data_IF_620243235447
#
_entry.id   IF_620243235447
#
_cell.length_a   1.000
_cell.length_b   1.000
_cell.length_c   1.000
_cell.angle_alpha   90.00
_cell.angle_beta   90.00
_cell.angle_gamma   90.00
#
_symmetry.space_group_name_H-M   'P 1'
#
loop_
_entity.id
_entity.type
_entity.pdbx_description
1 polymer ?
#
# COMPACT_ATOMS: atom_id res chain seq x y z
N UNK A 1 -10.18 -8.60 -2.83
CA UNK A 1 -10.38 -7.14 -3.01
C UNK A 1 -11.87 -6.90 -3.36
N UNK A 2 -13.11 -7.69 -4.05
CA UNK A 2 -14.41 -7.95 -4.31
C UNK A 2 -15.08 -8.02 -3.18
N UNK A 3 -14.52 -8.87 -2.18
CA UNK A 3 -14.77 -9.68 -1.05
C UNK A 3 -14.74 -9.01 -0.13
N UNK A 4 -13.56 -8.03 -0.28
CA UNK A 4 -13.32 -6.56 1.07
C UNK A 4 -14.25 -5.78 0.35
N UNK A 5 -14.80 -5.05 -0.49
CA UNK A 5 -15.67 -4.54 -0.52
C UNK A 5 -17.39 -4.35 0.02
N UNK A 6 -17.03 -5.39 -0.26
CA UNK A 6 -19.25 -6.56 0.94
C UNK A 6 -18.58 -6.56 2.27
N UNK A 7 -17.47 -7.13 2.39
CA UNK A 7 -17.10 -8.14 4.18
C UNK A 7 -16.84 -6.64 4.99
N UNK A 8 -16.26 -5.53 4.83
CA UNK A 8 -16.08 -4.51 5.73
C UNK A 8 -16.89 -3.75 6.42
N UNK A 9 -18.26 -3.68 5.37
CA UNK A 9 -19.11 -2.69 5.58
C UNK A 9 -20.20 -3.72 6.80
N UNK A 10 -20.12 -5.00 6.09
CA UNK A 10 -20.90 -5.78 7.12
C UNK A 10 -20.31 -6.34 8.34
N UNK A 11 -19.10 -6.59 8.62
CA UNK A 11 -18.03 -6.66 9.81
C UNK A 11 -18.08 -5.32 10.78
N UNK A 12 -17.82 -4.36 9.72
CA UNK A 12 -18.39 -2.57 10.36
C UNK A 12 -19.83 -2.90 11.28
N UNK A 13 -20.74 -2.87 10.68
CA UNK A 13 -21.79 -2.79 11.13
C UNK A 13 -22.89 -4.22 12.08
N UNK A 14 -21.75 -5.25 12.27
CA UNK A 14 -21.94 -6.10 12.42
C UNK A 14 -21.09 -6.23 14.36
N UNK A 15 -19.87 -5.86 14.28
CA UNK A 15 -19.02 -5.16 15.48
C UNK A 15 -19.63 -4.24 15.93
N UNK A 16 -20.53 -2.97 15.63
CA UNK A 16 -21.29 -2.02 15.94
C UNK A 16 -22.21 -2.41 17.22
N UNK A 17 -23.15 -3.26 16.39
CA UNK A 17 -23.99 -4.02 17.32
C UNK A 17 -23.93 -4.74 18.11
N UNK A 18 -22.80 -5.79 18.34
CA UNK A 18 -22.47 -6.80 19.44
C UNK A 18 -22.32 -6.19 20.61
N UNK A 19 -23.51 -7.14 21.58
CA UNK A 19 -23.46 -7.05 22.62
C UNK A 19 -22.64 -8.09 23.67
N UNK A 20 -21.46 -7.57 24.10
CA UNK A 20 -20.69 -8.52 24.43
C UNK A 20 -19.63 -7.70 26.26
N UNK A 21 -19.39 -8.64 27.03
CA UNK A 21 -18.38 -8.23 28.37
C UNK A 21 -17.32 -7.71 27.89
N UNK A 22 -16.93 -8.18 27.01
CA UNK A 22 -15.82 -7.71 26.00
C UNK A 22 -15.78 -6.54 25.48
N UNK A 23 -17.23 -6.04 25.45
CA UNK A 23 -17.35 -4.79 24.52
C UNK A 23 -17.64 -5.04 23.37
N UNK A 24 -18.46 -4.55 22.44
CA UNK A 24 -18.88 -4.48 20.97
C UNK A 24 -17.71 -5.17 20.12
N UNK A 25 -16.42 -4.29 19.70
CA UNK A 25 -15.45 -4.54 18.86
C UNK A 25 -14.00 -5.58 19.24
N UNK A 26 -13.84 -5.65 20.70
CA UNK A 26 -13.13 -6.47 21.26
C UNK A 26 -12.70 -7.70 21.23
N UNK A 27 -14.07 -8.52 20.62
CA UNK A 27 -14.08 -10.16 20.70
C UNK A 27 -13.79 -10.31 18.86
N UNK A 28 -14.53 -9.38 17.94
CA UNK A 28 -13.82 -9.53 16.56
C UNK A 28 -12.42 -9.62 15.99
N UNK A 29 -11.50 -8.70 17.08
CA UNK A 29 -10.39 -8.49 16.94
C UNK A 29 -9.24 -10.41 17.64
N UNK A 30 -9.97 -10.48 18.72
CA UNK A 30 -9.46 -11.35 19.20
C UNK A 30 -9.62 -12.46 18.42
N UNK A 31 -11.02 -12.44 18.13
CA UNK A 31 -11.16 -13.73 17.34
C UNK A 31 -10.31 -14.06 15.87
N UNK A 32 -10.02 -12.94 15.38
CA UNK A 32 -9.31 -12.53 14.09
C UNK A 32 -7.65 -13.09 14.13
N UNK A 33 -7.32 -13.04 15.36
CA UNK A 33 -5.56 -12.99 15.44
C UNK A 33 -5.13 -14.03 15.19
N UNK A 34 -6.15 -15.40 15.54
CA UNK A 34 -5.24 -16.57 15.60
C UNK A 34 -5.95 -17.27 13.93
N UNK A 35 -6.99 -16.67 13.27
CA UNK A 35 -7.43 -17.66 11.72
C UNK A 35 -6.00 -16.97 11.04
N UNK A 36 -6.10 -15.34 11.05
CA UNK A 36 -5.01 -14.72 10.77
C UNK A 36 -3.66 -14.96 10.45
N UNK A 37 -2.95 -15.45 11.90
CA UNK A 37 -1.80 -16.04 11.93
C UNK A 37 -1.77 -17.62 11.44
N UNK A 38 -2.54 -18.59 11.09
CA UNK A 38 -3.07 -19.73 11.44
C UNK A 38 -2.54 -19.74 9.43
N UNK A 39 -3.24 -18.74 8.86
CA UNK A 39 -3.57 -18.46 7.27
C UNK A 39 -2.56 -18.13 6.85
N UNK A 40 -1.16 -17.32 7.33
CA UNK A 40 -0.11 -17.00 6.75
C UNK A 40 0.64 -18.07 6.58
N UNK A 41 0.84 -18.90 8.33
CA UNK A 41 1.81 -19.92 7.91
C UNK A 41 1.55 -21.00 7.16
N UNK A 42 -0.16 -21.36 6.57
CA UNK A 42 0.00 -22.06 5.82
C UNK A 42 -0.21 -21.51 4.33
N UNK A 43 -0.17 -20.41 4.31
CA UNK A 43 0.04 -19.91 3.05
C UNK A 43 1.54 -20.10 2.70
N UNK A 44 2.28 -20.26 3.40
CA UNK A 44 3.95 -20.19 2.68
C UNK A 44 4.10 -21.50 3.22
N UNK A 45 3.65 -22.04 3.71
CA UNK A 45 4.05 -23.61 4.48
C UNK A 45 3.73 -24.58 3.45
N UNK A 46 3.80 -24.38 2.03
CA UNK A 46 3.29 -25.41 0.70
C UNK A 46 4.39 -26.44 0.29
N UNK A 47 4.02 -27.44 0.41
CA UNK A 47 4.51 -28.93 -0.04
C UNK A 47 5.15 -28.71 -1.31
N UNK A 48 6.48 -29.05 -1.76
CA UNK A 48 6.72 -28.62 -3.45
C UNK A 48 6.05 -30.22 -4.14
N UNK A 49 5.05 -30.84 -3.34
CA UNK A 49 4.68 -32.42 -4.44
C UNK A 49 3.54 -32.21 -5.23
N UNK A 50 2.60 -31.19 -4.28
CA UNK A 50 1.07 -31.52 -4.78
C UNK A 50 0.83 -31.15 -6.25
N UNK A 51 -0.56 -31.63 -6.51
CA UNK A 51 -0.96 -31.15 -8.24
C UNK A 51 -1.43 -29.98 -8.39
N UNK A 52 -1.19 -29.36 -9.01
CA UNK A 52 -1.45 -27.75 -9.35
C UNK A 52 -2.97 -27.41 -9.13
N UNK A 53 -3.96 -28.19 -9.07
CA UNK A 53 -5.36 -28.09 -9.06
C UNK A 53 -5.45 -28.00 -7.69
N UNK A 54 -4.95 -28.96 -6.69
CA UNK A 54 -4.67 -28.45 -5.14
C UNK A 54 -4.13 -27.40 -4.76
N UNK A 55 -3.19 -27.39 -5.01
CA UNK A 55 -2.59 -25.50 -4.69
C UNK A 55 -3.00 -24.62 -5.21
N UNK A 56 -3.99 -24.65 -6.41
CA UNK A 56 -4.92 -23.55 -6.59
C UNK A 56 -5.82 -23.45 -5.38
N UNK A 57 -6.95 -24.69 -5.41
CA UNK A 57 -7.64 -24.88 -4.37
C UNK A 57 -7.63 -24.04 -2.92
N UNK A 58 -6.11 -24.81 -2.58
CA UNK A 58 -5.77 -24.12 -1.46
C UNK A 58 -5.62 -22.98 -1.33
N UNK A 59 -4.54 -21.89 -2.15
CA UNK A 59 -4.65 -20.91 -2.33
C UNK A 59 -5.05 -19.89 -2.28
N UNK A 60 -6.66 -20.28 -2.72
CA UNK A 60 -7.93 -19.72 -2.82
C UNK A 60 -8.68 -19.66 -1.45
N UNK A 61 -8.38 -20.68 -0.78
CA UNK A 61 -8.86 -20.92 0.11
C UNK A 61 -8.28 -20.25 1.47
N UNK A 62 -7.23 -20.11 1.48
CA UNK A 62 -6.12 -19.19 2.65
C UNK A 62 -6.33 -17.68 2.03
N UNK A 63 -6.18 -17.43 1.15
CA UNK A 63 -6.36 -16.54 0.80
C UNK A 63 -8.11 -15.71 0.94
N UNK A 64 -9.03 -16.13 0.80
CA UNK A 64 -10.35 -15.58 1.64
C UNK A 64 -10.38 -16.18 3.03
N UNK A 65 -9.61 -16.76 3.62
CA UNK A 65 -9.68 -16.86 5.28
C UNK A 65 -8.71 -15.73 5.51
N UNK A 66 -7.50 -15.29 5.32
CA UNK A 66 -6.78 -14.21 5.74
C UNK A 66 -7.21 -13.25 5.32
N UNK A 67 -8.29 -12.99 4.49
CA UNK A 67 -8.95 -11.51 3.80
C UNK A 67 -10.22 -11.29 5.00
N UNK A 68 -10.90 -12.54 5.32
CA UNK A 68 -12.02 -12.13 5.94
C UNK A 68 -11.70 -12.02 7.50
N UNK A 69 -10.21 -12.53 7.90
CA UNK A 69 -9.64 -12.72 9.52
C UNK A 69 -8.93 -10.81 8.93
N UNK A 70 -8.57 -10.29 8.44
CA UNK A 70 -7.89 -9.22 8.41
C UNK A 70 -9.29 -8.50 8.22
N UNK A 71 -10.30 -8.27 7.56
CA UNK A 71 -11.80 -7.53 8.07
C UNK A 71 -12.31 -7.73 8.84
N UNK A 72 -12.31 -8.66 9.64
CA UNK A 72 -12.26 -8.88 11.34
C UNK A 72 -11.21 -8.56 12.28
N UNK A 73 -10.17 -8.00 12.04
CA UNK A 73 -9.39 -7.59 12.29
C UNK A 73 -9.34 -5.72 12.48
N UNK A 74 -9.02 -5.63 11.29
CA UNK A 74 -8.90 -3.59 10.86
C UNK A 74 -10.21 -3.30 10.77
N UNK A 75 -10.94 -3.58 10.80
CA UNK A 75 -12.17 -2.50 10.47
C UNK A 75 -12.63 -2.53 12.19
N UNK A 76 -13.01 -2.87 12.56
CA UNK A 76 -13.21 -2.65 14.25
C UNK A 76 -12.35 -2.28 14.82
N UNK A 77 -10.72 -2.78 14.83
CA UNK A 77 -9.79 -1.90 15.13
C UNK A 77 -9.63 -0.39 15.44
N UNK A 78 -10.12 -0.16 13.67
CA UNK A 78 -10.24 1.03 13.11
C UNK A 78 -10.54 2.06 13.52
N UNK A 79 -11.82 1.88 14.35
CA UNK A 79 -13.02 1.92 14.79
C UNK A 79 -12.49 2.51 16.41
N UNK A 80 -12.10 1.67 16.63
CA UNK A 80 -11.39 1.59 18.04
C UNK A 80 -10.60 2.93 19.01
N UNK A 81 -9.65 3.20 17.46
CA UNK A 81 -8.94 4.47 17.71
C UNK A 81 -9.35 5.70 18.22
N UNK A 82 -10.79 6.70 17.34
CA UNK A 82 -11.28 7.54 17.38
C UNK A 82 -11.79 7.52 18.81
N UNK A 83 -12.22 6.19 19.28
CA UNK A 83 -12.90 6.98 20.54
C UNK A 83 -11.64 6.41 21.93
N UNK A 84 -10.23 5.60 21.96
CA UNK A 84 -9.50 6.29 22.54
C UNK A 84 -9.08 7.75 22.56
N UNK A 85 -9.26 8.15 21.78
CA UNK A 85 -8.52 9.87 21.91
C UNK A 85 -9.93 10.77 21.74
N UNK A 86 -10.07 11.63 22.77
CA UNK A 86 -10.90 12.91 22.82
C UNK A 86 -10.92 13.84 22.50
N UNK A 87 -9.49 14.01 22.03
CA UNK A 87 -8.93 15.58 21.93
C UNK A 87 -8.15 15.33 20.76
N UNK A 88 -8.28 16.82 19.18
CA UNK A 88 -7.60 16.64 18.42
C UNK A 88 -6.27 15.90 18.26
N UNK A 89 -5.70 16.96 19.05
CA UNK A 89 -4.02 16.69 18.67
C UNK A 89 -3.64 15.16 19.42
N UNK A 90 -4.30 15.21 20.49
CA UNK A 90 -4.14 13.54 20.77
C UNK A 90 -4.40 12.70 19.81
N UNK A 91 -5.48 12.38 18.87
CA UNK A 91 -6.00 11.65 18.05
C UNK A 91 -4.36 11.39 16.75
N UNK A 92 -4.16 12.91 16.43
CA UNK A 92 -3.09 13.57 15.34
C UNK A 92 -1.96 12.28 15.81
N UNK A 93 -1.78 12.36 17.34
CA UNK A 93 -0.28 11.54 17.92
C UNK A 93 -0.71 10.45 17.56
N UNK A 94 -1.62 9.85 18.21
CA UNK A 94 -1.56 8.10 17.84
C UNK A 94 -1.65 7.68 16.42
N UNK A 95 -2.21 8.53 15.73
CA UNK A 95 -2.55 7.99 14.53
C UNK A 95 -0.72 8.37 13.79
N UNK A 96 -0.23 9.26 14.41
CA UNK A 96 1.57 9.10 14.03
C UNK A 96 2.12 8.20 14.07
N UNK A 97 1.77 8.05 15.90
CA UNK A 97 2.77 6.54 16.26
C UNK A 97 2.39 5.46 15.90
N UNK A 98 0.96 5.16 15.31
CA UNK A 98 0.62 3.70 14.83
C UNK A 98 0.93 3.98 13.31
N UNK A 99 1.25 5.09 12.95
CA UNK A 99 2.11 4.82 10.77
C UNK A 99 3.36 4.46 11.74
N UNK A 100 3.93 5.29 12.36
CA UNK A 100 5.18 4.59 12.30
C UNK A 100 5.76 3.54 12.93
N UNK A 101 4.72 2.98 13.75
CA UNK A 101 5.48 1.48 14.23
C UNK A 101 4.78 0.12 12.50
N UNK A 102 3.40 1.53 12.66
CA UNK A 102 3.16 0.17 11.03
C UNK A 102 4.54 0.20 10.16
N UNK A 103 5.48 1.08 9.50
CA UNK A 103 6.74 1.10 8.86
C UNK A 103 7.63 0.75 9.12
N UNK A 104 8.10 0.73 10.75
CA UNK A 104 9.21 -0.25 11.44
C UNK A 104 8.72 -1.31 11.51
N UNK A 105 7.36 -2.16 11.22
CA UNK A 105 6.89 -3.63 11.34
C UNK A 105 7.29 -3.45 9.70
N UNK A 106 7.42 -3.14 8.99
CA UNK A 106 7.19 -3.36 7.34
C UNK A 106 9.00 -3.66 7.33
N UNK A 107 9.39 -2.70 7.85
CA UNK A 107 11.29 -2.83 7.67
C UNK A 107 11.84 -3.94 8.13
N UNK A 108 11.43 -4.25 9.44
CA UNK A 108 11.72 -5.35 10.07
C UNK A 108 11.60 -6.69 9.54
N UNK A 109 10.23 -6.60 9.04
CA UNK A 109 9.90 -8.32 8.48
C UNK A 109 10.80 -8.37 7.11
N UNK A 110 10.61 -6.86 6.21
CA UNK A 110 11.76 -7.01 5.34
C UNK A 110 12.87 -7.54 5.19
N UNK A 111 13.33 -6.66 6.24
CA UNK A 111 14.93 -6.88 6.08
C UNK A 111 14.65 -8.21 6.89
N UNK A 112 14.75 -8.80 7.61
CA UNK A 112 14.53 -10.31 8.06
C UNK A 112 14.56 -11.39 7.08
N UNK A 113 13.36 -10.91 6.30
CA UNK A 113 12.97 -11.99 5.22
C UNK A 113 14.56 -11.78 4.00
N UNK A 114 15.07 -10.46 3.93
CA UNK A 114 16.14 -10.72 2.64
C UNK A 114 17.79 -11.23 3.87
N UNK A 115 17.76 -10.72 4.59
CA UNK A 115 18.92 -11.27 5.27
C UNK A 115 19.20 -12.47 5.95
N UNK A 116 17.99 -12.82 6.74
CA UNK A 116 18.10 -14.18 7.97
C UNK A 116 17.50 -15.00 6.86
N UNK A 117 16.17 -14.80 6.26
CA UNK A 117 15.60 -15.99 5.34
C UNK A 117 15.73 -16.29 4.17
N UNK A 118 16.30 -15.61 3.09
CA UNK A 118 16.52 -15.91 1.78
C UNK A 118 17.90 -16.10 1.42
N UNK A 119 18.27 -16.55 2.78
CA UNK A 119 20.12 -17.48 2.51
C UNK A 119 20.38 -18.42 1.40
N UNK A 120 21.85 -18.44 0.64
CA UNK A 120 22.00 -19.66 0.05
C UNK A 120 22.29 -21.00 0.99
N UNK A 121 21.81 -22.14 -0.29
CA UNK A 121 21.71 -23.16 0.37
C UNK A 121 22.82 -23.77 -0.90
N UNK A 122 23.23 -25.19 0.06
CA UNK A 122 23.78 -26.15 -0.92
C UNK A 122 23.33 -26.26 -2.67
N UNK A 123 21.68 -26.32 -2.41
CA UNK A 123 20.79 -26.13 -3.38
C UNK A 123 20.60 -25.04 -4.05
N UNK A 124 20.17 -23.83 -3.81
CA UNK A 124 20.27 -23.04 -3.99
C UNK A 124 21.03 -21.69 -3.81
N UNK A 125 22.03 -21.56 -4.42
CA UNK A 125 23.56 -20.65 -4.55
C UNK A 125 22.96 -19.23 -4.74
N UNK A 126 23.48 -18.52 -4.57
CA UNK A 126 23.12 -17.06 -5.04
C UNK A 126 21.88 -16.18 -5.23
N UNK A 127 21.60 -15.95 -6.90
CA UNK A 127 20.40 -15.48 -7.31
C UNK A 127 19.18 -16.84 -6.93
N UNK A 128 19.64 -17.96 -6.85
CA UNK A 128 18.61 -18.94 -6.51
C UNK A 128 18.07 -19.22 -5.08
N UNK A 129 18.38 -18.13 -4.05
CA UNK A 129 17.97 -17.93 -2.99
C UNK A 129 16.51 -18.13 -3.04
N UNK A 130 16.06 -16.88 -3.86
CA UNK A 130 14.57 -16.85 -3.91
C UNK A 130 13.51 -17.69 -4.61
N UNK A 131 14.06 -19.05 -5.19
CA UNK A 131 13.49 -20.20 -4.95
C UNK A 131 13.34 -20.84 -3.92
N UNK A 132 14.13 -20.86 -3.07
CA UNK A 132 13.86 -21.62 -1.84
C UNK A 132 12.85 -22.36 -1.30
N UNK A 133 12.03 -23.07 -1.29
CA UNK A 133 10.48 -22.85 -0.48
C UNK A 133 10.68 -23.10 1.12
N UNK A 134 11.79 -23.27 1.36
CA UNK A 134 12.08 -23.54 2.69
C UNK A 134 11.83 -22.41 3.80
N UNK A 135 12.72 -20.89 2.99
CA UNK A 135 12.67 -19.70 3.07
C UNK A 135 11.28 -18.70 3.26
N UNK A 136 10.27 -19.19 2.45
CA UNK A 136 9.24 -18.66 2.95
C UNK A 136 8.19 -19.27 4.02
N UNK A 137 8.73 -20.45 4.07
CA UNK A 137 8.37 -21.24 5.33
C UNK A 137 8.67 -21.02 6.65
N UNK A 138 10.00 -20.32 6.47
CA UNK A 138 10.26 -19.36 7.87
C UNK A 138 9.97 -17.81 8.26
N UNK A 139 9.65 -17.60 6.65
CA UNK A 139 8.69 -16.18 6.73
C UNK A 139 7.50 -16.01 7.48
N UNK A 140 6.65 -17.23 6.74
CA UNK A 140 5.65 -17.31 7.12
C UNK A 140 5.60 -17.75 8.64
N UNK A 141 6.50 -18.65 8.69
CA UNK A 141 6.30 -18.61 10.42
C UNK A 141 6.50 -17.44 11.49
N UNK A 142 8.01 -16.62 11.16
CA UNK A 142 8.35 -15.29 11.53
C UNK A 142 6.69 -14.29 11.70
N UNK A 143 6.29 -13.86 10.44
CA UNK A 143 4.90 -13.21 10.38
C UNK A 143 3.59 -14.12 10.72
N UNK A 144 3.70 -15.13 11.69
CA UNK A 144 2.62 -15.60 11.95
C UNK A 144 2.65 -15.61 13.43
N UNK A 145 3.75 -15.50 14.16
CA UNK A 145 4.33 -15.45 15.24
C UNK A 145 4.24 -13.66 15.65
N UNK A 146 4.56 -13.01 14.64
CA UNK A 146 4.49 -11.41 14.82
C UNK A 146 3.14 -10.95 15.03
N UNK A 147 2.05 -11.53 14.03
CA UNK A 147 1.02 -11.13 14.12
C UNK A 147 0.11 -11.79 15.55
N UNK A 148 0.05 -12.48 15.96
CA UNK A 148 0.05 -13.16 17.39
C UNK A 148 0.17 -11.90 18.11
N UNK A 149 1.94 -12.30 18.55
CA UNK A 149 2.28 -11.31 19.74
C UNK A 149 1.67 -9.79 19.78
N UNK A 150 2.24 -8.95 18.14
CA UNK A 150 1.19 -8.00 18.30
C UNK A 150 0.16 -7.65 18.15
N UNK A 151 -1.15 -8.62 17.13
CA UNK A 151 -2.40 -8.15 17.53
C UNK A 151 -2.95 -8.38 19.07
N UNK A 152 -2.57 -9.59 19.86
CA UNK A 152 -2.65 -9.43 21.38
C UNK A 152 -2.61 -8.74 21.77
N UNK A 153 -0.98 -7.93 21.99
CA UNK A 153 -0.76 -7.05 22.88
C UNK A 153 -1.59 -5.66 22.73
N UNK A 154 -1.78 -5.53 21.22
CA UNK A 154 -2.50 -4.29 20.42
C UNK A 154 -3.99 -4.66 21.19
N UNK A 155 -4.24 -5.47 21.11
CA UNK A 155 -5.66 -5.62 21.97
C UNK A 155 -5.92 -5.87 23.47
N UNK A 156 -5.41 -6.50 24.24
CA UNK A 156 -4.62 -6.58 25.53
C UNK A 156 -4.67 -4.91 25.76
N UNK A 157 -4.19 -3.97 25.37
CA UNK A 157 -3.33 -2.59 26.02
C UNK A 157 -4.75 -1.99 25.74
N UNK A 158 -5.72 -1.75 24.77
CA UNK A 158 -7.36 -1.30 24.49
C UNK A 158 -7.95 -1.85 25.25
N UNK A 159 -7.76 -3.02 26.13
CA UNK A 159 -8.97 -4.06 26.80
C UNK A 159 -9.13 -2.77 28.00
N UNK A 160 -8.05 -2.31 28.70
CA UNK A 160 -9.13 -1.63 29.78
C UNK A 160 -9.84 -0.40 29.82
N UNK A 161 -9.64 0.11 28.29
CA UNK A 161 -10.91 1.30 28.01
C UNK A 161 -12.19 1.12 27.47
N UNK A 162 -12.44 -0.33 27.18
CA UNK A 162 -13.48 -0.53 27.10
C UNK A 162 -14.46 -0.05 28.40
N UNK A 163 -14.98 -0.02 29.62
CA UNK A 163 -15.42 0.97 30.42
C UNK A 163 -15.94 2.32 29.73
N UNK A 164 -15.29 2.90 28.99
CA UNK A 164 -14.90 4.40 28.67
C UNK A 164 -15.43 4.50 27.36
N UNK A 165 -15.78 4.00 26.32
CA UNK A 165 -16.06 3.87 24.83
C UNK A 165 -17.47 4.06 24.87
N UNK A 166 -17.65 4.50 24.53
CA UNK A 166 -19.11 5.12 23.87
C UNK A 166 -20.10 3.79 23.67
N UNK A 167 -21.05 3.72 24.32
CA UNK A 167 -22.60 2.94 24.35
C UNK A 167 -23.43 3.56 23.27
N UNK A 168 -23.82 3.79 22.07
CA UNK A 168 -25.16 3.98 21.27
C UNK A 168 -26.40 3.83 22.02
N UNK A 169 -27.07 4.74 22.70
CA UNK A 169 -28.25 4.78 23.63
C UNK A 169 -29.60 4.31 22.09
N UNK A 170 -29.55 4.30 21.11
CA UNK A 170 -29.85 3.88 19.91
C UNK A 170 -29.39 3.22 18.73
N UNK A 171 -29.39 1.99 18.07
CA UNK A 171 -28.59 1.44 16.81
C UNK A 171 -29.93 2.46 15.63
N UNK A 172 -29.26 3.34 15.14
CA UNK A 172 -30.29 3.87 13.57
C UNK A 172 -29.67 2.33 12.97
N UNK A 173 -30.92 2.13 12.32
CA UNK A 173 -31.16 1.10 11.32
C UNK A 173 -30.23 1.12 10.06
N UNK A 174 -28.62 0.97 9.98
CA UNK A 174 -28.02 0.14 8.52
C UNK A 174 -29.20 0.36 7.33
N UNK A 175 -28.98 1.26 6.90
CA UNK A 175 -29.47 1.69 5.46
C UNK A 175 -29.07 1.54 4.07
N UNK A 176 -28.68 0.31 3.68
CA UNK A 176 -28.03 0.23 2.09
C UNK A 176 -28.34 1.72 1.23
N UNK A 177 -29.80 1.52 1.27
CA UNK A 177 -29.94 3.00 0.31
C UNK A 177 -29.61 3.81 0.76
N UNK A 178 -29.46 4.39 2.17
CA UNK A 178 -29.11 6.06 2.55
C UNK A 178 -27.71 6.15 2.08
N UNK A 179 -26.62 4.78 2.30
CA UNK A 179 -24.85 4.68 1.96
C UNK A 179 -24.93 4.94 0.40
N UNK A 180 -25.95 4.14 -0.31
CA UNK A 180 -25.37 4.05 -1.58
C UNK A 180 -26.18 5.88 -2.15
N UNK A 181 -27.14 6.51 -1.63
CA UNK A 181 -27.19 7.55 -1.94
C UNK A 181 -26.21 8.58 -1.77
N UNK A 182 -25.50 8.68 -0.24
CA UNK A 182 -24.33 9.14 0.06
C UNK A 182 -22.95 8.98 -1.16
N UNK A 183 -22.96 7.89 -1.07
CA UNK A 183 -21.66 7.65 -1.71
C UNK A 183 -22.06 8.08 -3.60
N UNK A 184 -23.51 7.89 -3.99
CA UNK A 184 -23.36 8.97 -5.20
C UNK A 184 -23.27 10.36 -5.25
N UNK A 185 -23.61 11.01 -3.53
CA UNK A 185 -23.84 12.22 -3.66
C UNK A 185 -22.04 12.57 -3.95
N UNK A 186 -21.57 12.10 -3.11
CA UNK A 186 -19.40 11.99 -2.98
C UNK A 186 -19.39 12.03 -4.40
N UNK A 187 -19.81 10.63 -5.05
CA UNK A 187 -19.24 10.79 -6.71
C UNK A 187 -19.51 12.25 -7.60
N UNK A 188 -20.80 12.73 -7.30
CA UNK A 188 -21.04 14.12 -8.01
C UNK A 188 -19.94 15.47 -7.57
N UNK A 189 -19.30 14.74 -6.33
CA UNK A 189 -18.24 16.11 -6.28
C UNK A 189 -16.87 15.95 -7.09
N UNK A 190 -16.71 16.79 -8.03
CA UNK A 190 -15.70 17.20 -9.12
C UNK A 190 -14.01 16.78 -8.45
N UNK A 191 -13.67 17.58 -7.57
CA UNK A 191 -12.57 17.49 -6.65
C UNK A 191 -12.61 16.24 -6.20
N UNK A 192 -13.42 15.65 -5.93
CA UNK A 192 -13.38 14.29 -5.37
C UNK A 192 -12.86 12.83 -6.37
N UNK A 193 -13.91 13.06 -7.42
CA UNK A 193 -13.75 12.11 -8.44
C UNK A 193 -12.68 12.45 -9.27
N UNK A 194 -12.00 13.55 -9.60
CA UNK A 194 -10.46 13.61 -10.23
C UNK A 194 -9.24 13.15 -8.87
N UNK A 195 -9.36 12.75 -7.62
CA UNK A 195 -8.61 12.64 -6.64
C UNK A 195 -8.83 10.92 -7.00
N UNK A 196 -10.00 10.11 -6.86
CA UNK A 196 -10.54 8.91 -7.20
C UNK A 196 -10.08 8.61 -8.42
N UNK A 197 -10.22 8.98 -9.65
CA UNK A 197 -9.44 8.53 -10.64
C UNK A 197 -7.91 8.17 -11.27
N UNK A 198 -7.25 9.63 -10.11
CA UNK A 198 -5.73 10.21 -10.27
C UNK A 198 -5.33 8.73 -9.56
N UNK A 199 -6.19 8.46 -8.74
CA UNK A 199 -5.54 7.31 -7.68
C UNK A 199 -5.67 6.02 -8.12
N UNK A 200 -6.74 5.77 -8.80
CA UNK A 200 -6.83 4.95 -10.00
C UNK A 200 -6.04 3.94 -10.67
N UNK A 201 -5.13 5.17 -11.50
CA UNK A 201 -4.04 5.06 -12.21
C UNK A 201 -2.85 4.66 -11.43
N UNK A 202 -2.67 5.22 -10.63
CA UNK A 202 -1.90 5.23 -9.60
C UNK A 202 -1.44 3.89 -9.09
N UNK A 203 -3.04 3.46 -8.32
CA UNK A 203 -2.95 2.27 -8.00
C UNK A 203 -2.72 0.82 -8.94
N UNK A 204 -3.09 1.39 -10.20
CA UNK A 204 -2.86 0.03 -11.41
C UNK A 204 -1.32 -0.06 -11.67
N UNK A 205 -0.57 1.16 -11.34
CA UNK A 205 0.78 1.14 -12.21
C UNK A 205 1.49 0.97 -10.30
N UNK A 206 1.76 0.81 -9.61
CA UNK A 206 1.52 0.29 -8.40
C UNK A 206 1.36 -0.81 -8.14
N UNK A 207 0.74 -1.53 -8.88
CA UNK A 207 0.11 -3.46 -8.85
C UNK A 207 1.07 -3.73 -9.88
N UNK A 208 1.36 -3.23 -10.73
CA UNK A 208 2.50 -3.60 -12.12
C UNK A 208 3.53 -3.52 -11.29
N UNK A 209 4.11 -2.33 -10.72
CA UNK A 209 5.92 -2.44 -10.00
C UNK A 209 5.74 -3.35 -9.64
N UNK A 210 5.18 -3.11 -8.07
CA UNK A 210 4.98 -4.71 -7.46
C UNK A 210 5.54 -6.05 -7.71
N UNK A 211 4.49 -6.40 -9.06
CA UNK A 211 5.15 -7.82 -9.30
C UNK A 211 6.02 -7.80 -10.45
N UNK A 212 6.05 -6.72 -11.10
CA UNK A 212 7.81 -6.85 -12.21
C UNK A 212 8.81 -6.71 -10.97
N UNK A 213 8.67 -5.62 -9.97
CA UNK A 213 9.96 -5.81 -9.36
C UNK A 213 11.08 -7.12 -9.24
N UNK A 214 10.32 -8.16 -8.57
CA UNK A 214 10.99 -9.23 -8.22
C UNK A 214 11.72 -9.87 -9.41
N UNK A 215 10.93 -9.87 -10.51
CA UNK A 215 12.01 -10.14 -12.32
C UNK A 215 12.88 -9.63 -12.36
N UNK A 216 12.58 -8.18 -12.35
CA UNK A 216 13.69 -7.19 -12.36
C UNK A 216 14.79 -7.27 -11.44
N UNK A 217 14.62 -7.14 -10.38
CA UNK A 217 15.82 -7.08 -9.15
C UNK A 217 16.60 -8.73 -9.77
N UNK A 218 16.12 -10.14 -9.86
CA UNK A 218 16.46 -11.17 -10.08
C UNK A 218 16.96 -11.20 -11.73
N UNK A 219 16.23 -11.18 -12.74
CA UNK A 219 16.75 -11.11 -13.68
C UNK A 219 17.80 -10.25 -14.60
N UNK A 220 17.44 -8.72 -14.64
CA UNK A 220 17.75 -7.51 -14.79
C UNK A 220 19.01 -6.63 -14.25
N UNK A 221 18.95 -6.53 -12.89
CA UNK A 221 19.79 -6.23 -11.80
C UNK A 221 20.90 -7.45 -11.44
N UNK A 222 20.25 -8.87 -11.37
CA UNK A 222 20.76 -9.79 -11.09
C UNK A 222 21.32 -9.97 -9.59
N UNK A 223 20.75 -9.39 -8.69
CA UNK A 223 20.74 -8.95 -7.75
C UNK A 223 20.11 -9.96 -6.74
N UNK A 224 21.20 -10.63 -5.54
CA UNK A 224 20.73 -11.60 -4.39
C UNK A 224 20.20 -11.01 -3.72
N UNK A 225 19.58 -11.39 -2.83
CA UNK A 225 18.56 -11.29 -1.66
C UNK A 225 19.46 -10.43 -0.42
N UNK A 226 20.60 -10.77 -0.18
CA UNK A 226 21.48 -9.78 0.57
C UNK A 226 21.82 -8.67 0.28
N UNK A 227 22.04 -8.31 -0.98
CA UNK A 227 21.84 -7.01 -1.87
C UNK A 227 21.11 -6.03 -1.49
N UNK A 228 19.98 -6.80 -1.65
CA UNK A 228 18.44 -5.94 -1.49
C UNK A 228 17.93 -5.46 0.16
N UNK A 229 18.96 -6.28 0.77
CA UNK A 229 18.35 -6.00 2.59
C UNK A 229 18.11 -4.36 3.48
N UNK A 230 18.83 -3.68 2.66
CA UNK A 230 18.88 -2.29 2.87
C UNK A 230 17.86 -1.32 2.37
N UNK A 231 17.72 -2.12 1.09
CA UNK A 231 16.17 -1.15 0.52
C UNK A 231 15.12 -0.90 1.44
N UNK A 232 14.67 -1.69 2.15
CA UNK A 232 13.06 -1.49 2.90
C UNK A 232 13.64 -0.20 3.76
N UNK A 233 14.68 -0.23 4.50
CA UNK A 233 15.69 0.50 5.68
C UNK A 233 15.42 1.81 4.68
N UNK A 234 16.13 2.56 3.87
CA UNK A 234 16.33 3.15 2.93
C UNK A 234 14.93 3.77 2.22
N UNK A 235 14.34 2.93 1.73
CA UNK A 235 12.52 3.68 1.66
C UNK A 235 11.95 3.64 2.58
N UNK A 236 12.14 3.25 4.02
CA UNK A 236 11.08 4.04 4.74
C UNK A 236 11.86 4.96 5.74
N UNK A 237 12.95 5.28 5.77
CA UNK A 237 13.41 6.85 6.13
C UNK A 237 12.89 7.58 4.88
N UNK A 238 13.18 7.23 3.47
CA UNK A 238 13.39 8.07 2.61
C UNK A 238 11.46 8.79 2.51
N UNK A 239 10.65 7.54 2.91
CA UNK A 239 8.91 8.02 3.11
C UNK A 239 8.73 8.84 4.27
N UNK A 240 9.97 9.03 5.35
CA UNK A 240 9.43 9.55 6.50
C UNK A 240 10.09 11.08 5.76
N UNK A 241 10.72 11.52 5.48
CA UNK A 241 11.44 12.61 5.02
C UNK A 241 10.73 13.35 3.97
N UNK A 242 9.85 12.40 2.99
CA UNK A 242 9.01 13.04 1.65
C UNK A 242 8.02 13.66 2.66
N UNK A 243 7.42 12.59 3.63
CA UNK A 243 6.28 12.78 4.19
C UNK A 243 6.19 14.86 4.75
N UNK A 244 7.48 14.81 5.43
CA UNK A 244 7.53 16.04 6.30
C UNK A 244 8.35 17.36 4.92
N UNK A 245 8.67 17.06 4.01
CA UNK A 245 8.69 17.35 2.95
C UNK A 245 7.36 17.99 2.26
N UNK A 246 6.95 17.63 2.32
CA UNK A 246 4.95 17.31 1.34
C UNK A 246 4.34 18.79 2.72
N UNK A 247 4.51 18.73 3.80
CA UNK A 247 4.31 19.29 4.59
C UNK A 247 4.74 20.87 4.57
N UNK A 248 6.42 20.94 4.36
CA UNK A 248 6.97 22.23 4.74
C UNK A 248 6.74 22.82 3.03
N UNK A 249 7.20 21.85 2.02
CA UNK A 249 7.08 22.73 0.69
C UNK A 249 5.63 23.24 0.35
N UNK A 250 4.92 22.12 0.76
CA UNK A 250 3.30 22.73 0.64
C UNK A 250 2.86 23.67 0.86
N UNK A 251 3.66 24.33 2.44
CA UNK A 251 3.11 25.57 3.03
C UNK A 251 3.12 26.76 2.00
N UNK A 252 1.93 27.64 2.02
CA UNK A 252 1.79 29.27 1.18
C UNK A 252 1.36 28.61 -0.26
N UNK A 253 1.21 27.68 -1.01
CA UNK A 253 1.14 26.75 -2.12
C UNK A 253 0.19 26.23 -1.67
N UNK A 254 -0.45 26.44 -3.46
CA UNK A 254 -1.67 25.53 -4.23
C UNK A 254 -0.94 24.07 -3.91
N UNK A 255 -1.97 23.18 -3.15
CA UNK A 255 -1.40 21.60 -2.59
C UNK A 255 -1.42 21.11 -4.26
N UNK A 256 -2.29 21.09 -5.25
CA UNK A 256 -2.92 20.67 -6.49
C UNK A 256 -1.39 21.07 -7.09
N UNK A 257 -0.88 21.98 -7.36
CA UNK A 257 0.58 22.48 -8.29
C UNK A 257 1.26 21.58 -7.44
N UNK A 258 1.97 21.49 -6.55
CA UNK A 258 3.23 20.98 -5.74
C UNK A 258 2.79 19.40 -6.19
N UNK A 259 1.60 18.48 -5.76
CA UNK A 259 1.59 17.53 -5.99
C UNK A 259 1.81 17.24 -7.87
N UNK A 260 0.84 17.65 -8.31
CA UNK A 260 2.02 17.43 -9.83
C UNK A 260 3.14 17.80 -9.97
N UNK A 261 3.62 18.43 -9.81
CA UNK A 261 4.87 19.04 -9.71
C UNK A 261 5.77 17.97 -9.39
N UNK A 262 5.59 16.99 -8.39
CA UNK A 262 6.39 15.87 -7.52
C UNK A 262 5.88 14.76 -8.47
N UNK A 263 4.55 14.24 -8.93
CA UNK A 263 4.49 13.25 -9.78
C UNK A 263 5.12 13.65 -11.47
N UNK A 264 5.25 14.60 -11.68
CA UNK A 264 5.91 15.18 -12.56
C UNK A 264 7.61 14.54 -12.78
N UNK A 265 8.21 15.14 -11.28
CA UNK A 265 9.60 14.68 -11.25
C UNK A 265 9.73 13.02 -11.46
N UNK A 266 8.59 12.84 -10.68
CA UNK A 266 8.58 11.47 -10.63
C UNK A 266 8.77 10.32 -12.20
N UNK A 267 7.63 10.68 -12.82
CA UNK A 267 7.53 10.73 -13.87
C UNK A 267 8.60 10.01 -15.23
N UNK A 268 9.45 11.35 -15.00
CA UNK A 268 10.81 11.59 -15.55
C UNK A 268 11.99 10.56 -14.88
N UNK A 269 11.89 10.28 -13.61
CA UNK A 269 13.12 10.26 -12.73
C UNK A 269 13.12 8.12 -12.72
N UNK A 270 11.78 7.57 -12.52
CA UNK A 270 11.57 6.63 -12.57
C UNK A 270 12.10 5.77 -13.40
N UNK A 271 12.35 5.76 -15.06
CA UNK A 271 12.73 5.11 -16.02
C UNK A 271 14.16 5.65 -15.95
N UNK A 272 14.98 6.55 -15.62
CA UNK A 272 16.31 6.96 -16.01
C UNK A 272 17.13 5.57 -15.72
N UNK A 273 17.50 5.00 -14.70
CA UNK A 273 18.27 3.84 -14.60
C UNK A 273 18.42 2.58 -15.58
N UNK A 274 17.45 1.88 -15.68
CA UNK A 274 16.93 1.08 -16.46
C UNK A 274 16.67 1.52 -17.59
N UNK A 275 16.22 2.56 -18.09
CA UNK A 275 16.66 3.02 -20.12
C UNK A 275 17.54 3.39 -20.54
N UNK A 276 18.92 3.78 -19.24
CA UNK A 276 20.64 4.16 -19.44
C UNK A 276 20.77 2.91 -19.90
N UNK A 277 20.53 1.62 -18.66
CA UNK A 277 21.06 0.44 -18.77
C UNK A 277 20.61 -0.37 -20.74
N UNK A 278 18.96 -0.47 -20.65
CA UNK A 278 18.50 -1.12 -22.17
C UNK A 278 19.24 -0.28 -23.18
N UNK A 279 19.66 1.07 -23.14
CA UNK A 279 20.57 2.11 -24.23
C UNK A 279 21.78 1.46 -24.61
N UNK A 280 22.75 1.01 -23.03
CA UNK A 280 24.16 0.68 -23.50
C UNK A 280 24.57 -0.03 -24.57
N UNK A 281 23.60 -1.19 -24.99
CA UNK A 281 24.25 -2.08 -25.94
C UNK A 281 23.95 -1.33 -27.75
N UNK A 282 23.16 -0.27 -27.68
CA UNK A 282 23.20 0.43 -28.50
C UNK A 282 23.84 1.62 -29.09
N UNK A 283 24.75 1.94 -28.00
CA UNK A 283 25.68 2.90 -27.71
C UNK A 283 27.42 2.77 -27.94
N UNK A 284 27.96 3.33 -28.15
CA UNK A 284 29.91 3.44 -27.97
C UNK A 284 29.95 4.26 -26.79
N UNK A 285 29.22 3.96 -25.91
CA UNK A 285 29.68 4.64 -24.33
C UNK A 285 28.93 4.22 -23.46
N UNK A 286 29.51 3.75 -22.63
CA UNK A 286 29.18 2.85 -21.46
C UNK A 286 28.39 4.02 -20.52
N UNK A 287 26.77 4.29 -21.04
CA UNK A 287 25.58 4.79 -20.30
C UNK A 287 25.76 5.07 -18.69
N UNK A 288 25.88 3.28 -18.29
CA UNK A 288 25.42 2.98 -16.76
C UNK A 288 26.13 1.50 -16.35
N UNK A 289 26.38 1.79 -15.26
CA UNK A 289 27.56 0.62 -14.77
C UNK A 289 26.82 -0.68 -14.89
N UNK A 290 28.18 -1.76 -14.74
CA UNK A 290 27.74 -3.11 -15.49
C UNK A 290 27.41 -3.23 -13.44
N UNK A 291 26.63 -4.87 -13.92
CA UNK A 291 25.81 -5.37 -12.74
C UNK A 291 26.72 -5.80 -11.09
N UNK A 292 27.73 -6.15 -11.77
CA UNK A 292 29.11 -6.60 -11.14
C UNK A 292 29.86 -5.39 -10.01
N UNK A 293 29.75 -3.98 -10.41
CA UNK A 293 30.24 -2.86 -9.67
C UNK A 293 29.50 -2.19 -8.66
N UNK A 294 30.38 -2.06 -7.45
CA UNK A 294 29.58 -1.32 -6.44
C UNK A 294 28.62 -0.17 -6.36
N UNK A 295 29.27 0.94 -7.68
CA UNK A 295 28.71 1.71 -8.05
C UNK A 295 27.67 1.51 -8.55
N UNK A 296 26.96 0.66 -9.14
CA UNK A 296 25.28 0.31 -9.55
C UNK A 296 24.54 0.73 -8.38
N UNK A 297 24.92 0.03 -7.14
CA UNK A 297 24.02 -0.13 -5.61
C UNK A 297 23.83 1.26 -5.72
N UNK A 298 25.01 1.59 -5.15
CA UNK A 298 24.88 3.34 -4.68
C UNK A 298 24.04 3.70 -5.60
N UNK A 299 24.23 4.19 -6.94
CA UNK A 299 23.16 4.40 -7.81
C UNK A 299 21.59 4.32 -7.42
N UNK A 300 21.67 3.02 -7.47
CA UNK A 300 20.39 2.34 -7.25
C UNK A 300 19.56 2.50 -5.83
N UNK A 301 20.32 2.15 -4.73
CA UNK A 301 19.48 2.67 -3.32
C UNK A 301 19.08 4.25 -3.58
N UNK A 302 19.96 4.42 -3.65
CA UNK A 302 20.13 6.91 -3.83
C UNK A 302 18.89 6.79 -4.23
N UNK A 303 18.80 6.01 -5.82
CA UNK A 303 17.55 6.57 -6.82
C UNK A 303 16.47 6.24 -5.91
N UNK A 304 15.98 4.69 -5.31
CA UNK A 304 15.00 3.77 -4.92
C UNK A 304 14.43 5.04 -3.83
N UNK A 305 15.81 5.28 -2.90
CA UNK A 305 15.52 6.30 -1.71
C UNK A 305 14.79 7.81 -2.16
N UNK A 306 15.36 8.59 -3.34
CA UNK A 306 14.55 9.72 -3.86
C UNK A 306 13.21 8.88 -4.54
N UNK A 307 13.27 8.33 -4.91
CA UNK A 307 12.09 7.79 -5.64
C UNK A 307 10.57 7.83 -4.62
N UNK A 308 10.61 7.00 -3.47
CA UNK A 308 9.72 6.65 -2.22
C UNK A 308 9.73 7.94 -1.61
N UNK A 309 10.72 8.75 -1.66
CA UNK A 309 10.62 10.10 -1.25
C UNK A 309 9.51 10.87 -1.46
N UNK A 310 9.74 10.87 -3.14
CA UNK A 310 8.70 11.61 -4.16
C UNK A 310 7.66 11.13 -3.69
N UNK A 311 7.21 9.91 -3.85
CA UNK A 311 6.07 9.15 -3.40
C UNK A 311 5.53 9.26 -2.47
N UNK A 312 6.15 9.11 -1.46
CA UNK A 312 5.60 9.75 -0.15
C UNK A 312 4.80 11.00 -0.18
N UNK A 313 5.45 12.15 -0.51
CA UNK A 313 5.04 13.40 -0.58
C UNK A 313 3.62 13.58 -1.70
N UNK A 314 3.79 12.86 -2.61
CA UNK A 314 2.83 12.65 -3.07
C UNK A 314 1.26 12.56 -2.95
N UNK A 315 1.36 11.55 -1.78
CA UNK A 315 0.48 10.52 -1.42
C UNK A 315 0.06 10.77 0.05
N UNK A 316 0.94 11.98 0.41
CA UNK A 316 0.80 12.86 1.52
C UNK A 316 -0.08 14.49 1.22
N UNK A 317 0.29 14.69 -0.22
CA UNK A 317 0.01 15.95 -0.33
C UNK A 317 -1.74 15.52 -1.06
N UNK A 318 -2.03 14.32 -1.46
CA UNK A 318 -3.23 13.65 -2.09
C UNK A 318 -3.78 13.69 -1.04
N UNK A 319 -3.55 12.86 0.74
CA UNK A 319 -4.34 12.82 1.89
C UNK A 319 -4.99 14.26 2.09
N UNK A 320 -3.72 14.94 2.01
CA UNK A 320 -3.98 16.71 2.16
C UNK A 320 -5.14 17.06 2.01
N UNK A 321 -5.47 16.70 0.26
CA UNK A 321 -6.85 17.42 -0.08
C UNK A 321 -8.13 16.92 -0.49
N UNK A 322 -7.76 15.72 0.06
CA UNK A 322 -9.06 14.88 0.86
C UNK A 322 -9.83 15.86 1.87
N UNK A 323 -8.67 16.13 2.82
CA UNK A 323 -9.12 16.59 4.09
C UNK A 323 -9.79 18.10 3.31
N UNK A 324 -9.40 18.90 2.10
CA UNK A 324 -10.10 20.05 2.30
C UNK A 324 -11.60 19.66 1.62
N UNK A 325 -11.46 18.40 0.46
CA UNK A 325 -12.73 18.02 -0.20
C UNK A 325 -13.92 17.79 1.09
N UNK A 326 -13.34 17.81 2.05
CA UNK A 326 -14.08 16.88 3.59
C UNK A 326 -14.81 18.68 3.91
N UNK A 327 -13.86 18.93 3.87
CA UNK A 327 -14.36 20.98 4.77
C UNK A 327 -15.16 21.16 3.68
N UNK A 328 -14.87 21.55 2.43
CA UNK A 328 -15.43 22.28 1.26
C UNK A 328 -17.18 21.50 1.74
N UNK A 329 -17.30 20.29 1.71
CA UNK A 329 -18.53 19.72 1.25
C UNK A 329 -19.30 19.78 2.71
N UNK A 330 -18.61 19.76 3.73
CA UNK A 330 -19.58 20.59 5.05
C UNK A 330 -20.28 21.71 4.62
N UNK A 331 -19.38 22.29 4.26
CA UNK A 331 -20.30 23.81 4.14
C UNK A 331 -21.41 23.69 2.96
N UNK A 332 -21.48 22.87 1.88
CA UNK A 332 -22.41 22.73 0.83
C UNK A 332 -23.38 22.10 1.16
N UNK A 333 -22.87 21.00 1.89
CA UNK A 333 -24.12 19.86 2.29
C UNK A 333 -24.19 19.99 4.65
N UNK A 334 -24.02 20.86 4.74
CA UNK A 334 -23.97 20.98 6.10
C UNK A 334 -23.75 19.31 6.61
N UNK A 335 -23.12 18.08 6.31
CA UNK A 335 -22.57 17.33 6.69
C UNK A 335 -21.08 17.16 6.36
N UNK A 336 -20.64 16.34 7.50
CA UNK A 336 -19.55 15.66 7.20
C UNK A 336 -19.22 14.11 6.80
N UNK A 337 -19.09 13.35 5.64
CA UNK A 337 -18.98 12.65 4.83
C UNK A 337 -17.31 11.91 5.29
N UNK A 338 -16.98 12.42 5.99
CA UNK A 338 -15.40 12.28 5.98
C UNK A 338 -15.14 10.74 5.65
N UNK A 339 -15.88 9.63 6.16
CA UNK A 339 -15.87 8.41 6.48
C UNK A 339 -15.83 7.78 5.13
N UNK A 340 -16.61 8.57 4.13
CA UNK A 340 -16.59 8.03 2.98
C UNK A 340 -15.05 8.41 1.59
N UNK A 341 -15.32 9.94 1.98
CA UNK A 341 -14.38 10.74 1.32
C UNK A 341 -12.84 10.15 1.77
N UNK A 342 -12.60 9.40 2.59
CA UNK A 342 -11.74 8.91 3.32
C UNK A 342 -11.00 7.68 2.87
N UNK A 343 -12.10 6.67 2.95
CA UNK A 343 -11.93 5.24 2.37
C UNK A 343 -11.82 5.00 1.13
N UNK A 344 -13.03 5.59 0.44
CA UNK A 344 -13.32 5.46 -0.98
C UNK A 344 -11.96 5.47 -1.76
N UNK A 345 -10.58 6.47 -2.26
CA UNK A 345 -9.25 6.27 -2.30
C UNK A 345 -9.12 4.49 -2.75
N UNK A 346 -8.89 4.47 -1.01
CA UNK A 346 -8.08 3.41 -0.79
C UNK A 346 -8.38 2.11 -1.06
N UNK A 347 -9.98 1.82 -1.06
CA UNK A 347 -10.91 0.96 -1.54
C UNK A 347 -10.21 0.45 -2.86
N UNK A 348 -10.58 1.75 -4.15
CA UNK A 348 -10.32 1.31 -5.11
C UNK A 348 -8.95 1.68 -5.95
N UNK A 349 -8.07 2.05 -4.98
CA UNK A 349 -6.71 1.88 -5.31
C UNK A 349 -6.33 0.15 -5.09
N UNK A 350 -6.64 -0.66 -4.07
CA UNK A 350 -7.08 -1.73 -3.56
C UNK A 350 -6.79 -2.38 -4.63
N UNK A 351 -8.25 -2.25 -5.35
CA UNK A 351 -8.98 -2.82 -6.33
C UNK A 351 -8.19 -3.00 -7.57
N UNK A 352 -7.37 -1.86 -8.04
CA UNK A 352 -7.16 -1.46 -9.17
C UNK A 352 -5.52 -2.08 -9.17
N UNK A 353 -4.61 -2.03 -7.59
CA UNK A 353 -3.54 -2.79 -7.59
C UNK A 353 -3.65 -4.21 -8.53
N UNK A 354 -4.57 -5.09 -7.42
CA UNK A 354 -4.69 -6.34 -7.78
C UNK A 354 -4.99 -6.32 -9.72
N UNK A 355 -5.79 -5.51 -9.99
CA UNK A 355 -5.83 -5.82 -11.59
C UNK A 355 -4.48 -5.38 -12.54
N UNK A 356 -3.39 -4.69 -11.75
CA UNK A 356 -2.23 -4.40 -12.26
C UNK A 356 -1.34 -5.65 -12.18
N UNK A 357 -1.59 -6.20 -11.20
CA UNK A 357 -0.97 -7.21 -10.93
C UNK A 357 -1.28 -8.59 -11.93
N UNK A 358 -2.93 -8.48 -12.09
CA UNK A 358 -3.36 -9.97 -12.99
C UNK A 358 -2.54 -9.74 -14.79
N UNK A 359 -2.77 -7.87 -14.86
CA UNK A 359 -2.23 -7.14 -15.83
C UNK A 359 -0.61 -8.28 -16.15
N UNK A 360 0.27 -7.91 -14.96
CA UNK A 360 1.58 -8.37 -15.21
C UNK A 360 1.61 -9.81 -15.49
N UNK A 361 0.67 -10.36 -15.23
CA UNK A 361 0.38 -12.25 -15.47
C UNK A 361 -0.12 -12.39 -16.98
N UNK A 362 -0.64 -11.34 -17.19
CA UNK A 362 -0.88 -11.86 -18.59
C UNK A 362 0.35 -11.17 -19.55
N UNK A 363 0.95 -10.31 -19.42
CA UNK A 363 2.36 -9.98 -20.04
C UNK A 363 3.28 -10.67 -20.07
N UNK A 364 3.08 -11.41 -18.86
CA UNK A 364 4.53 -12.13 -18.64
C UNK A 364 3.93 -13.65 -19.46
N UNK A 365 2.76 -13.98 -19.53
CA UNK A 365 1.99 -15.32 -20.33
C UNK A 365 2.36 -14.85 -21.95
N UNK A 366 2.00 -13.63 -22.24
CA UNK A 366 2.16 -13.45 -23.42
C UNK A 366 3.65 -13.43 -24.06
N UNK A 367 4.63 -12.80 -23.03
CA UNK A 367 6.26 -12.75 -23.23
C UNK A 367 6.76 -14.38 -23.23
N UNK A 368 5.82 -15.56 -22.72
CA UNK A 368 6.45 -17.00 -22.28
C UNK A 368 7.33 -16.77 -21.89
N UNK A 369 7.12 -16.20 -20.48
CA UNK A 369 8.14 -15.94 -19.62
C UNK A 369 8.44 -17.40 -18.67
N UNK A 370 9.39 -18.12 -18.55
CA UNK A 370 9.41 -19.64 -17.95
C UNK A 370 10.42 -18.76 -16.74
N UNK A 371 9.52 -19.13 -15.74
CA UNK A 371 9.41 -18.98 -14.25
C UNK A 371 11.12 -19.99 -13.78
N UNK A 372 10.58 -21.34 -14.54
CA UNK A 372 12.50 -22.02 -14.52
C UNK A 372 13.29 -21.70 -14.83
N UNK A 373 13.87 -20.36 -15.30
CA UNK A 373 14.92 -20.05 -15.98
C UNK A 373 15.64 -20.04 -15.10
N UNK A 374 16.83 -20.60 -15.00
CA UNK A 374 18.01 -20.50 -13.78
C UNK A 374 19.17 -20.22 -14.20
N UNK A 375 19.45 -19.24 -15.37
CA UNK A 375 20.78 -18.80 -15.48
C UNK A 375 20.11 -17.89 -16.40
N UNK A 376 20.83 -16.95 -16.07
CA UNK A 376 20.73 -15.40 -17.06
C UNK A 376 21.12 -15.71 -18.51
N UNK A 377 22.34 -16.40 -18.70
CA UNK A 377 23.27 -16.95 -20.18
C UNK A 377 22.31 -17.84 -21.17
N UNK A 378 20.86 -18.30 -20.79
CA UNK A 378 20.21 -18.87 -21.58
C UNK A 378 18.37 -18.20 -21.96
N UNK A 379 18.98 -16.94 -22.78
CA UNK A 379 18.05 -16.07 -23.19
C UNK A 379 17.64 -15.04 -22.75
N UNK A 380 18.40 -13.85 -22.47
CA UNK A 380 17.58 -12.57 -22.25
C UNK A 380 16.60 -11.86 -22.66
N UNK A 381 16.23 -12.10 -23.89
CA UNK A 381 14.81 -11.61 -24.20
C UNK A 381 13.50 -11.01 -23.78
N UNK A 382 13.44 -12.43 -22.64
CA UNK A 382 11.82 -11.47 -21.74
C UNK A 382 11.99 -10.57 -21.09
N UNK A 383 13.18 -10.47 -20.35
CA UNK A 383 13.75 -9.74 -19.42
C UNK A 383 13.61 -8.36 -19.42
N UNK A 384 14.54 -8.02 -21.09
CA UNK A 384 14.50 -6.63 -21.45
C UNK A 384 13.09 -6.27 -22.20
N UNK A 385 12.37 -6.55 -22.55
CA UNK A 385 10.74 -6.53 -22.89
C UNK A 385 10.14 -6.18 -22.15
N UNK A 386 9.68 -7.26 -20.71
CA UNK A 386 9.32 -6.55 -19.26
C UNK A 386 9.68 -5.13 -18.75
N UNK A 387 11.38 -4.88 -19.00
CA UNK A 387 11.59 -3.79 -18.28
C UNK A 387 11.16 -2.48 -19.08
N UNK A 388 11.32 -2.91 -20.38
CA UNK A 388 10.69 -1.98 -21.50
C UNK A 388 9.04 -1.71 -20.89
N UNK A 389 8.38 -2.48 -20.60
CA UNK A 389 7.10 -2.93 -20.74
C UNK A 389 6.96 -1.79 -18.87
N UNK A 390 8.13 -1.64 -18.00
CA UNK A 390 7.26 -1.21 -17.07
C UNK A 390 8.05 0.25 -17.03
N UNK A 391 8.69 0.68 -17.91
CA UNK A 391 9.69 2.26 -17.89
C UNK A 391 8.53 2.81 -18.64
N UNK A 392 7.66 1.87 -19.42
CA UNK A 392 6.58 2.85 -20.52
C UNK A 392 5.13 2.51 -19.73
N UNK A 393 4.89 1.67 -19.73
CA UNK A 393 3.69 1.84 -18.86
C UNK A 393 3.33 2.21 -17.59
N UNK A 394 4.15 2.10 -16.52
CA UNK A 394 4.24 2.88 -15.47
C UNK A 394 4.20 4.21 -15.83
N UNK A 395 5.47 4.81 -16.12
CA UNK A 395 5.13 6.00 -16.31
C UNK A 395 4.12 6.91 -16.96
N UNK A 396 3.52 6.33 -18.01
CA UNK A 396 2.78 6.74 -18.61
C UNK A 396 0.99 6.40 -18.10
N UNK A 397 0.88 5.29 -16.68
CA UNK A 397 -0.04 5.32 -16.01
C UNK A 397 -0.49 6.62 -15.07
N UNK A 398 1.27 7.06 -15.03
CA UNK A 398 1.12 8.18 -13.81
C UNK A 398 0.43 9.30 -14.28
N UNK A 399 1.47 9.65 -15.84
CA UNK A 399 0.98 11.06 -16.55
C UNK A 399 -0.45 10.90 -16.62
N UNK A 400 -1.20 9.89 -16.62
CA UNK A 400 -2.50 9.77 -17.05
C UNK A 400 -3.52 10.05 -15.82
N UNK A 401 -2.97 9.31 -14.34
CA UNK A 401 -3.78 10.23 -13.34
C UNK A 401 -3.28 11.37 -12.71
N UNK A 402 -1.71 11.96 -12.93
CA UNK A 402 -1.59 13.34 -13.08
C UNK A 402 -2.18 14.29 -13.81
N UNK A 403 -2.99 14.12 -15.25
CA UNK A 403 -3.81 14.87 -15.76
C UNK A 403 -5.26 14.99 -15.33
N UNK A 404 -5.70 14.14 -14.32
CA UNK A 404 -6.60 14.14 -13.78
C UNK A 404 -6.81 15.29 -12.61
N UNK A 405 -5.49 15.77 -11.64
CA UNK A 405 -5.39 16.27 -10.47
C UNK A 405 -5.70 18.09 -11.27
N UNK A 406 -5.73 18.53 -12.68
CA UNK A 406 -5.99 19.18 -13.14
C UNK A 406 -7.71 19.44 -12.70
N UNK A 407 -8.32 18.64 -12.18
CA UNK A 407 -9.53 18.98 -12.86
C UNK A 407 -10.49 18.84 -11.38
N UNK A 408 -9.35 18.84 -10.11
CA UNK A 408 -9.31 19.55 -8.76
C UNK A 408 -9.23 21.29 -8.84
N UNK A 409 -10.46 21.36 -7.66
CA UNK A 409 -10.82 22.70 -8.33
C UNK A 409 -10.90 23.44 -7.10
N UNK A 410 -10.26 23.07 -5.56
CA UNK A 410 -10.41 23.80 -4.24
C UNK A 410 -9.11 24.15 -4.52
N UNK A 411 -9.38 25.72 -4.44
CA UNK A 411 -7.93 26.78 -3.89
C UNK A 411 -7.31 26.83 -2.68
N UNK A 412 -6.39 27.32 -2.19
CA UNK A 412 -6.42 28.01 -0.68
C UNK A 412 -7.49 28.87 -0.65
N UNK A 413 -7.87 29.23 -1.06
CA UNK A 413 -8.42 30.76 -1.02
C UNK A 413 -9.62 30.44 -0.21
N UNK A 414 -10.36 29.16 -1.51
CA UNK A 414 -11.65 28.67 -1.05
C UNK A 414 -11.67 27.47 0.12
N UNK A 415 -10.74 27.14 0.51
CA UNK A 415 -10.78 26.71 1.82
C UNK A 415 -10.17 27.15 2.69
N UNK A 416 -9.75 28.25 2.80
CA UNK A 416 -9.95 29.31 3.77
C UNK A 416 -10.97 30.14 4.04
N UNK A 417 -11.52 30.40 3.20
CA UNK A 417 -13.10 30.83 3.28
C UNK A 417 -14.34 29.59 4.09
N UNK A 418 -13.63 28.45 3.67
CA UNK A 418 -14.61 27.24 4.03
C UNK A 418 -14.52 27.00 5.34
N UNK A 419 -13.17 26.99 6.09
CA UNK A 419 -12.67 26.74 7.58
C UNK A 419 -13.05 28.30 8.24
N UNK A 420 -12.90 29.49 7.98
CA UNK A 420 -13.62 30.54 8.47
C UNK A 420 -15.42 30.18 8.40
N UNK A 421 -15.87 29.97 7.77
CA UNK A 421 -16.99 29.67 7.21
C UNK A 421 -17.76 28.80 8.51
N UNK A 422 -17.04 27.49 8.94
CA UNK A 422 -17.28 26.71 9.74
C UNK A 422 -17.18 27.23 11.19
N UNK A 423 -16.23 28.14 11.43
CA UNK A 423 -15.74 28.39 12.80
C UNK A 423 -15.03 27.62 13.39
N UNK A 424 -13.82 27.85 12.50
CA UNK A 424 -12.67 26.69 12.67
C UNK A 424 -11.64 27.66 12.74
N UNK A 425 -11.12 27.10 13.69
CA UNK A 425 -9.11 28.26 14.18
C UNK A 425 -8.04 27.87 13.23
N UNK A 426 -7.58 28.66 12.43
CA UNK A 426 -6.44 27.90 11.65
C UNK A 426 -5.58 27.64 12.54
N UNK A 427 -5.04 26.53 12.76
CA UNK A 427 -4.07 26.02 13.49
C UNK A 427 -2.59 26.25 12.92
#
# INVERSE_FOLDING_TARGET
>A
LIFDAISDPLVGAWSDRLKSRWGRRHPFVYFSIIPLALGFYFLFSLPSSFDQDFLFWKLLILVILIRLSLTLYETPRAAIGPELTKGYDRRTFVNGWAYVLAVMGAIVLNYLMYEFFLVETEEFQKDMAFLNPASYTYLGLASSIMIVIFGLTSTLSTHKFIPEFYKPISSEKFSTKKLMEELIECLSNRSWLALLISGSFYGLQIGISTGVGIYINKFFWEWTPEVLALFPLVSGIAAIFGAILAATISSGKEKRNVCITVFVITIITTPIPAALRLLDPYTSLTLFPDNNTDLIWWILILHTGAEDMLRAMGFTLVISMIYDIVENSQVTTGRRDEGIFMTGPGLIQKILSGLGIFILGLVLQYLNFDPNITSTSDSSPPINQLVLFQITVGPFLTLIGTSFLFLYNISRDSHHDAIESLGYEES
#
